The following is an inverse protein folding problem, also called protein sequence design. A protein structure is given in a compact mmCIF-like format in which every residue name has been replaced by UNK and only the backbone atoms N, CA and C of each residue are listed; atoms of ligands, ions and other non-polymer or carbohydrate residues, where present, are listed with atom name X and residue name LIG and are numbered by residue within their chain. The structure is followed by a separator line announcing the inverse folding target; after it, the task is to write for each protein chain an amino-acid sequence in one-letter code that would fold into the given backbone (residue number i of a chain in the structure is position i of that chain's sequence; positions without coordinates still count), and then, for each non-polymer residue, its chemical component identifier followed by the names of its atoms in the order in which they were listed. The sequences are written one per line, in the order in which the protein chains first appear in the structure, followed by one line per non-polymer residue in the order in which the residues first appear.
data_IF_120067525599
#
_entry.id   IF_120067525599
#
_cell.length_a   1.000
_cell.length_b   1.000
_cell.length_c   1.000
_cell.angle_alpha   90.00
_cell.angle_beta   90.00
_cell.angle_gamma   90.00
#
_symmetry.space_group_name_H-M   'P 1'
#
loop_
_entity.id
_entity.type
_entity.pdbx_description
1 polymer ?
#
# COMPACT_ATOMS: atom_id res chain seq x y z
N UNK A 1 -11.97 -2.07 -12.87
CA UNK A 1 -12.48 -1.22 -13.32
C UNK A 1 -11.90 0.04 -14.04
N UNK A 2 -12.03 0.45 -15.08
CA UNK A 2 -11.07 2.06 -14.84
C UNK A 2 -11.73 2.87 -15.07
N UNK A 3 -11.51 4.13 -14.09
CA UNK A 3 -12.26 5.19 -14.28
C UNK A 3 -11.83 6.62 -14.56
N UNK A 4 -12.54 7.14 -15.61
CA UNK A 4 -11.93 8.48 -15.77
C UNK A 4 -12.87 9.40 -14.77
N UNK A 5 -11.77 10.56 -13.95
CA UNK A 5 -12.69 11.12 -13.14
C UNK A 5 -12.86 12.43 -13.91
N UNK A 6 -13.64 13.28 -13.61
CA UNK A 6 -13.50 15.19 -13.62
C UNK A 6 -13.98 15.49 -12.70
N UNK A 7 -13.96 16.68 -12.65
CA UNK A 7 -14.31 17.59 -11.36
C UNK A 7 -14.78 18.69 -12.28
N UNK A 8 -16.23 18.45 -12.46
CA UNK A 8 -17.37 19.51 -13.44
C UNK A 8 -17.97 21.02 -12.55
N UNK A 9 -17.20 21.76 -12.97
CA UNK A 9 -18.10 23.05 -12.62
C UNK A 9 -19.65 22.66 -13.27
N UNK A 10 -20.66 23.20 -12.11
CA UNK A 10 -22.27 23.14 -12.64
C UNK A 10 -22.85 24.16 -13.20
N UNK A 11 -22.26 25.44 -13.25
CA UNK A 11 -22.37 26.47 -14.16
C UNK A 11 -22.21 26.98 -15.58
N UNK A 12 -20.58 26.63 -15.82
CA UNK A 12 -19.97 27.21 -16.54
C UNK A 12 -19.16 25.97 -17.45
N UNK A 13 -19.29 24.22 -16.92
CA UNK A 13 -19.11 23.36 -17.92
C UNK A 13 -18.04 23.02 -17.71
N UNK A 14 -16.75 23.58 -17.24
CA UNK A 14 -15.37 23.90 -17.14
C UNK A 14 -15.07 22.08 -16.41
N UNK A 15 -14.10 21.48 -16.92
CA UNK A 15 -14.05 20.08 -16.02
C UNK A 15 -12.19 20.26 -15.75
N UNK A 16 -11.75 19.68 -14.49
CA UNK A 16 -10.29 19.33 -14.30
C UNK A 16 -10.09 18.07 -14.04
N UNK A 17 -8.68 17.71 -13.97
CA UNK A 17 -8.44 16.29 -13.76
C UNK A 17 -7.97 16.17 -12.64
N UNK A 18 -8.39 16.76 -11.56
CA UNK A 18 -7.47 17.14 -10.64
C UNK A 18 -8.66 17.47 -9.34
N UNK A 19 -8.74 16.93 -7.97
CA UNK A 19 -9.52 17.89 -6.89
C UNK A 19 -9.77 19.14 -6.59
N UNK A 20 -10.90 19.90 -7.06
CA UNK A 20 -10.88 21.46 -7.00
C UNK A 20 -12.66 21.34 -6.34
N UNK A 21 -12.54 22.22 -5.08
CA UNK A 21 -13.64 22.61 -3.81
C UNK A 21 -14.34 23.37 -4.94
N UNK A 22 -14.20 24.76 -5.55
CA UNK A 22 -15.01 25.58 -5.87
C UNK A 22 -14.27 26.10 -7.42
N UNK A 23 -15.16 26.18 -8.03
CA UNK A 23 -14.78 26.65 -9.95
C UNK A 23 -13.70 28.00 -9.53
N UNK A 24 -12.36 27.78 -10.16
CA UNK A 24 -11.68 29.16 -9.82
C UNK A 24 -11.83 30.18 -11.07
N UNK A 25 -13.60 29.54 -11.80
CA UNK A 25 -13.61 31.29 -12.48
C UNK A 25 -14.89 32.06 -12.35
N UNK A 26 -15.72 31.28 -11.53
CA UNK A 26 -16.91 31.61 -11.23
C UNK A 26 -17.29 31.13 -9.70
N UNK A 27 -16.68 30.59 -9.07
CA UNK A 27 -16.70 30.60 -7.57
C UNK A 27 -17.86 29.44 -7.11
N UNK A 28 -18.52 28.52 -8.16
CA UNK A 28 -19.41 27.93 -7.95
C UNK A 28 -18.84 26.29 -7.39
N UNK A 29 -19.91 25.83 -7.06
CA UNK A 29 -19.53 24.02 -6.55
C UNK A 29 -18.83 23.07 -7.67
N UNK A 30 -18.76 22.87 -7.28
CA UNK A 30 -17.54 21.58 -8.58
C UNK A 30 -18.49 19.91 -7.95
N UNK A 31 -19.54 19.28 -9.29
CA UNK A 31 -19.45 17.99 -9.54
C UNK A 31 -17.97 17.11 -9.06
N UNK A 32 -18.36 16.40 -8.65
CA UNK A 32 -17.34 15.09 -9.38
C UNK A 32 -17.73 14.05 -10.51
N UNK A 33 -17.65 13.72 -11.48
CA UNK A 33 -18.16 12.96 -12.27
C UNK A 33 -17.11 11.91 -12.75
N UNK A 34 -18.07 10.68 -12.27
CA UNK A 34 -17.16 9.44 -12.43
C UNK A 34 -17.87 8.65 -13.63
N UNK A 35 -16.67 7.92 -14.85
CA UNK A 35 -17.15 7.45 -15.88
C UNK A 35 -16.38 5.89 -15.87
N UNK A 36 -16.50 4.62 -16.05
CA UNK A 36 -16.49 3.75 -15.82
C UNK A 36 -15.94 2.94 -17.20
N UNK A 37 -16.44 3.15 -18.14
CA UNK A 37 -16.40 2.44 -19.94
C UNK A 37 -15.32 3.20 -20.45
N UNK A 38 -15.03 3.07 -21.19
CA UNK A 38 -13.46 3.75 -21.66
C UNK A 38 -12.97 2.83 -22.93
N UNK A 39 -12.82 3.50 -24.23
CA UNK A 39 -12.19 3.02 -25.32
C UNK A 39 -10.67 3.61 -25.87
N UNK A 40 -10.39 2.49 -26.27
CA UNK A 40 -8.87 3.13 -26.90
C UNK A 40 -9.01 4.05 -28.31
N UNK A 41 -8.97 5.21 -28.11
CA UNK A 41 -8.81 6.12 -29.23
C UNK A 41 -7.58 6.67 -29.96
N UNK A 42 -6.85 6.21 -29.20
CA UNK A 42 -5.15 6.47 -30.24
C UNK A 42 -4.13 5.41 -29.31
N UNK A 43 -2.96 5.36 -29.97
CA UNK A 43 -1.45 5.14 -29.72
C UNK A 43 -0.70 5.71 -29.54
N UNK A 44 0.63 5.31 -29.19
CA UNK A 44 2.08 5.53 -29.59
C UNK A 44 2.83 4.79 -28.92
N UNK A 45 4.04 4.24 -29.45
CA UNK A 45 5.02 2.76 -29.15
C UNK A 45 6.19 4.04 -28.94
N UNK A 46 6.30 3.68 -27.50
CA UNK A 46 7.66 4.59 -26.87
C UNK A 46 8.97 3.15 -26.94
N UNK A 47 9.82 3.48 -27.82
CA UNK A 47 11.39 2.99 -27.88
C UNK A 47 12.71 3.60 -26.76
N UNK A 48 12.40 4.84 -26.41
CA UNK A 48 13.52 5.03 -25.78
C UNK A 48 12.78 5.23 -24.50
N UNK A 49 14.09 4.61 -23.60
CA UNK A 49 14.02 4.00 -21.89
C UNK A 49 14.10 6.02 -21.64
N UNK A 50 13.70 5.59 -19.92
CA UNK A 50 14.41 7.16 -19.33
C UNK A 50 14.26 6.11 -17.68
N UNK A 51 14.96 7.35 -16.94
CA UNK A 51 15.34 6.23 -16.11
C UNK A 51 14.06 5.86 -14.97
N UNK A 52 13.02 6.49 -14.98
CA UNK A 52 11.67 5.94 -14.37
C UNK A 52 10.93 4.57 -15.33
N UNK A 53 11.32 4.33 -16.40
CA UNK A 53 10.81 3.31 -17.29
C UNK A 53 12.23 2.71 -18.15
N UNK A 54 12.83 2.22 -17.78
CA UNK A 54 13.82 1.45 -18.24
C UNK A 54 13.53 0.43 -19.15
N UNK A 55 12.42 -0.04 -19.09
CA UNK A 55 12.02 -1.35 -20.07
C UNK A 55 11.28 -0.88 -21.05
N UNK A 56 11.62 -1.18 -22.58
CA UNK A 56 11.53 -0.68 -23.87
C UNK A 56 11.42 -1.79 -24.55
N UNK A 57 10.38 -2.05 -25.69
CA UNK A 57 9.35 -0.59 -25.94
C UNK A 57 8.19 -1.20 -25.61
N UNK A 58 7.34 -0.18 -25.10
CA UNK A 58 5.71 0.18 -24.33
C UNK A 58 5.09 0.59 -25.30
N UNK A 59 3.80 0.46 -24.86
CA UNK A 59 2.40 1.61 -25.53
C UNK A 59 2.20 2.52 -24.84
N UNK A 60 1.75 4.10 -25.06
CA UNK A 60 0.88 4.52 -24.23
C UNK A 60 -0.42 4.67 -25.33
N UNK A 61 -1.35 3.95 -24.26
CA UNK A 61 -2.83 3.99 -25.14
C UNK A 61 -3.23 5.45 -24.47
N UNK A 62 -4.45 5.65 -25.29
CA UNK A 62 -5.27 7.08 -25.43
C UNK A 62 -7.04 6.51 -24.86
N UNK A 63 -7.05 6.59 -23.78
CA UNK A 63 -8.12 5.83 -23.12
C UNK A 63 -9.16 7.52 -23.15
N UNK A 64 -10.69 6.98 -23.90
CA UNK A 64 -11.73 7.75 -23.49
C UNK A 64 -12.80 7.34 -23.22
N UNK A 65 -13.36 8.42 -22.47
CA UNK A 65 -14.98 8.02 -21.40
C UNK A 65 -15.78 8.88 -22.58
N UNK A 66 -17.00 7.90 -22.21
CA UNK A 66 -18.36 8.48 -22.89
C UNK A 66 -18.55 9.74 -22.91
N UNK A 67 -18.08 10.49 -22.03
CA UNK A 67 -18.23 11.52 -22.40
C UNK A 67 -16.86 12.40 -22.96
N UNK A 68 -16.05 12.10 -22.95
CA UNK A 68 -14.98 12.31 -24.55
C UNK A 68 -13.78 12.98 -23.42
N UNK A 69 -13.83 12.51 -22.40
CA UNK A 69 -12.75 12.66 -21.17
C UNK A 69 -11.80 11.71 -22.27
N UNK A 70 -10.44 12.28 -21.80
CA UNK A 70 -9.32 11.27 -22.03
C UNK A 70 -8.21 11.13 -21.09
N UNK A 71 -7.75 10.34 -20.81
CA UNK A 71 -6.62 9.81 -20.21
C UNK A 71 -5.25 8.84 -20.71
N UNK A 72 -4.31 9.27 -20.94
CA UNK A 72 -2.88 8.30 -21.06
C UNK A 72 -2.81 6.95 -20.35
N UNK A 73 -2.59 6.17 -20.72
CA UNK A 73 -2.28 4.63 -20.02
C UNK A 73 -1.27 4.36 -20.70
N UNK A 74 0.03 3.87 -19.37
CA UNK A 74 0.67 3.09 -19.86
C UNK A 74 0.54 1.43 -20.18
N UNK A 75 0.82 0.60 -21.24
CA UNK A 75 0.94 -0.57 -21.15
C UNK A 75 1.71 -1.10 -22.35
N UNK A 76 1.88 -2.62 -21.58
CA UNK A 76 3.30 -3.45 -22.35
C UNK A 76 2.42 -4.07 -23.68
N UNK A 77 1.47 -4.15 -23.62
CA UNK A 77 0.18 -4.98 -24.16
C UNK A 77 0.00 -3.93 -25.66
N UNK A 78 -0.13 -4.63 -26.97
CA UNK A 78 -0.89 -3.71 -27.81
C UNK A 78 -2.31 -3.82 -27.84
N UNK A 79 -2.69 -2.55 -28.67
CA UNK A 79 -4.40 -2.30 -28.36
C UNK A 79 -4.50 -1.80 -30.02
N UNK A 80 -5.53 -2.10 -30.51
CA UNK A 80 -6.54 -1.54 -31.48
C UNK A 80 -7.34 0.04 -31.30
N UNK A 81 -7.60 0.78 -32.17
CA UNK A 81 -8.67 1.81 -32.23
C UNK A 81 -9.83 0.95 -31.96
N UNK A 82 -10.75 1.37 -31.02
CA UNK A 82 -11.85 1.32 -30.73
C UNK A 82 -12.46 -0.13 -29.37
N UNK A 83 -10.82 -0.87 -29.17
CA UNK A 83 -10.90 -1.37 -28.05
C UNK A 83 -11.38 -1.57 -26.74
N UNK A 84 -12.24 -1.69 -25.97
CA UNK A 84 -12.25 -1.66 -24.74
C UNK A 84 -11.74 -1.90 -23.75
N UNK A 85 -11.27 -1.27 -23.07
CA UNK A 85 -9.96 -1.16 -22.26
C UNK A 85 -11.20 -1.35 -20.38
N UNK A 86 -10.34 -2.16 -19.87
CA UNK A 86 -11.02 -3.17 -18.61
C UNK A 86 -9.92 -3.61 -17.98
N UNK A 87 -9.65 -3.33 -16.43
CA UNK A 87 -9.25 -3.96 -15.43
C UNK A 87 -10.24 -4.59 -14.77
N UNK A 88 -9.55 -6.72 -14.81
CA UNK A 88 -10.67 -7.34 -14.46
C UNK A 88 -10.16 -7.42 -12.93
N UNK A 89 -11.03 -7.40 -11.97
CA UNK A 89 -10.65 -7.29 -10.47
C UNK A 89 -10.53 -8.56 -9.99
N UNK A 90 -9.59 -9.13 -9.67
CA UNK A 90 -9.19 -10.94 -8.61
C UNK A 90 -8.59 -10.55 -7.58
N UNK A 91 -9.82 -11.68 -6.48
CA UNK A 91 -9.62 -11.85 -5.29
C UNK A 91 -9.04 -12.59 -4.95
N UNK A 92 -8.03 -13.70 -5.39
CA UNK A 92 -7.41 -14.26 -5.22
C UNK A 92 -5.75 -13.86 -4.44
N UNK A 93 -5.27 -15.16 -3.16
CA UNK A 93 -4.43 -14.95 -3.19
C UNK A 93 -3.07 -14.69 -3.94
N UNK A 94 -3.27 -15.05 -4.88
CA UNK A 94 -2.37 -14.69 -5.82
C UNK A 94 -2.03 -13.23 -6.52
N UNK A 95 -2.86 -12.31 -6.40
CA UNK A 95 -3.13 -11.20 -6.61
C UNK A 95 -2.88 -9.84 -6.28
N UNK A 96 -2.44 -8.79 -7.19
CA UNK A 96 -2.22 -8.09 -6.66
C UNK A 96 -2.56 -6.37 -7.13
N UNK A 97 -3.03 -5.37 -6.66
CA UNK A 97 -3.43 -4.60 -7.55
C UNK A 97 -2.34 -3.36 -7.11
N UNK A 98 -1.94 -2.88 -8.37
CA UNK A 98 -1.10 -1.77 -7.87
C UNK A 98 -1.49 -0.67 -8.90
N UNK A 99 -2.18 0.28 -8.02
CA UNK A 99 -2.42 1.88 -8.89
C UNK A 99 -1.15 2.90 -8.66
N UNK A 100 -1.57 3.83 -9.55
CA UNK A 100 -0.82 5.06 -9.39
C UNK A 100 -1.33 6.21 -9.00
N UNK A 101 -1.19 6.86 -7.80
CA UNK A 101 -1.99 7.87 -6.95
C UNK A 101 -1.35 8.55 -8.11
N UNK A 102 -2.62 9.49 -8.87
CA UNK A 102 -2.08 10.96 -9.11
C UNK A 102 -2.20 12.27 -8.54
N UNK A 103 -3.58 12.77 -8.24
CA UNK A 103 -4.42 13.61 -7.07
C UNK A 103 -5.06 13.14 -6.37
N UNK A 104 -5.78 12.19 -6.19
CA UNK A 104 -6.77 11.95 -5.17
C UNK A 104 -6.48 10.94 -4.70
N UNK A 105 -6.11 11.14 -3.33
CA UNK A 105 -5.97 9.70 -2.76
C UNK A 105 -7.23 8.89 -2.31
N UNK A 106 -8.42 9.04 -2.22
CA UNK A 106 -9.18 8.15 -2.64
C UNK A 106 -9.62 7.65 -3.27
N UNK A 107 -9.58 8.36 -4.98
CA UNK A 107 -9.54 7.45 -6.05
C UNK A 107 -8.28 6.02 -5.99
N UNK A 108 -6.81 6.43 -5.48
CA UNK A 108 -5.46 5.35 -5.43
C UNK A 108 -6.12 4.27 -4.66
N UNK A 109 -6.85 4.67 -3.34
CA UNK A 109 -7.31 3.96 -2.69
C UNK A 109 -8.11 2.96 -2.67
N UNK A 110 -9.44 3.64 -3.23
CA UNK A 110 -10.55 2.70 -3.35
C UNK A 110 -10.77 2.35 -4.66
N UNK A 111 -9.62 2.63 -5.52
CA UNK A 111 -9.22 1.40 -6.88
C UNK A 111 -8.30 0.07 -6.19
N UNK A 112 -7.29 0.74 -5.57
CA UNK A 112 -6.85 -0.52 -5.22
C UNK A 112 -7.51 -1.77 -4.63
N UNK A 113 -8.00 -1.40 -3.88
CA UNK A 113 -9.11 -2.24 -2.96
C UNK A 113 -10.13 -2.82 -4.13
N UNK A 114 -10.59 -2.27 -4.67
CA UNK A 114 -11.95 -2.54 -5.53
C UNK A 114 -11.52 -3.35 -6.69
N UNK A 115 -10.22 -3.50 -7.12
CA UNK A 115 -9.03 -3.94 -7.85
C UNK A 115 -9.37 -5.38 -7.29
N UNK A 116 -8.89 -5.41 -6.19
CA UNK A 116 -8.53 -6.77 -5.03
C UNK A 116 -10.07 -7.45 -4.65
N UNK A 117 -11.29 -7.22 -5.93
CA UNK A 117 -12.36 -8.01 -5.18
C UNK A 117 -13.43 -7.02 -3.89
N UNK A 118 -12.47 -5.98 -3.68
CA UNK A 118 -12.88 -5.30 -2.24
C UNK A 118 -12.95 -5.71 -1.13
N UNK A 119 -13.93 -4.94 -0.01
CA UNK A 119 -13.45 -5.13 1.39
C UNK A 119 -14.76 -5.89 1.92
N UNK A 120 -14.99 -7.22 2.14
CA UNK A 120 -15.80 -7.47 3.51
C UNK A 120 -16.06 -7.04 4.75
N UNK A 121 -16.99 -6.15 5.26
CA UNK A 121 -16.87 -5.66 6.44
C UNK A 121 -17.11 -7.21 7.28
N UNK A 122 -16.24 -6.74 8.52
CA UNK A 122 -16.37 -7.92 9.99
C UNK A 122 -17.43 -6.57 10.82
N UNK A 123 -17.44 -7.12 11.72
CA UNK A 123 -18.38 -6.54 12.90
C UNK A 123 -17.36 -5.53 13.68
N UNK A 124 -16.27 -5.88 13.58
CA UNK A 124 -15.07 -4.61 13.95
C UNK A 124 -14.23 -4.48 12.80
N UNK A 125 -13.21 -3.00 12.73
CA UNK A 125 -11.49 -3.14 12.16
C UNK A 125 -11.05 -2.22 12.33
N UNK A 126 -10.15 -3.25 12.38
CA UNK A 126 -8.46 -2.74 12.81
C UNK A 126 -7.68 -2.08 12.18
N UNK A 127 -7.65 -1.49 11.68
CA UNK A 127 -6.87 -0.55 10.84
C UNK A 127 -5.24 -0.12 11.89
N UNK A 128 -4.00 -0.93 10.72
CA UNK A 128 -2.77 -0.47 10.80
C UNK A 128 -1.98 -0.04 10.78
N UNK A 129 -1.88 1.51 10.81
CA UNK A 129 -0.69 2.19 10.06
C UNK A 129 1.03 1.90 10.49
N UNK A 130 1.78 2.25 9.99
CA UNK A 130 3.30 2.36 10.68
C UNK A 130 3.49 3.74 10.70
N UNK A 131 4.04 3.32 12.22
CA UNK A 131 4.36 4.48 12.58
C UNK A 131 5.71 4.46 13.80
N UNK A 132 7.02 4.15 12.84
CA UNK A 132 8.01 3.34 13.61
C UNK A 132 8.70 4.50 14.63
N UNK A 133 8.95 5.57 14.15
CA UNK A 133 9.30 6.58 14.81
C UNK A 133 8.26 8.12 14.73
N UNK A 134 8.51 9.10 15.67
CA UNK A 134 8.06 10.24 15.85
C UNK A 134 8.54 11.27 14.57
N UNK A 135 7.79 11.32 13.34
CA UNK A 135 7.80 12.00 12.24
C UNK A 135 7.01 12.81 11.14
N UNK A 136 6.77 13.34 10.17
CA UNK A 136 5.67 13.51 9.72
C UNK A 136 6.00 12.51 8.14
N UNK A 137 4.56 12.27 7.78
CA UNK A 137 4.48 11.60 6.13
C UNK A 137 5.03 12.55 5.04
N UNK A 138 5.65 12.89 5.32
CA UNK A 138 6.46 13.63 3.78
C UNK A 138 8.25 13.20 3.93
N UNK A 139 8.89 13.00 4.75
CA UNK A 139 9.74 12.02 5.08
C UNK A 139 9.56 10.97 5.08
N UNK A 140 8.13 10.15 4.66
CA UNK A 140 8.73 8.93 4.19
C UNK A 140 8.78 7.45 5.42
N UNK A 141 8.77 8.56 6.56
CA UNK A 141 8.73 7.30 8.05
C UNK A 141 7.59 6.64 8.57
N UNK A 142 6.49 7.48 8.02
CA UNK A 142 5.18 6.54 8.55
C UNK A 142 3.80 7.04 7.51
N UNK A 143 3.07 6.13 7.49
CA UNK A 143 1.98 5.85 6.59
C UNK A 143 1.30 7.66 6.47
N UNK A 144 0.89 7.69 5.37
CA UNK A 144 0.78 9.46 4.70
C UNK A 144 -1.08 9.29 5.72
N UNK A 145 -1.23 10.29 6.36
CA UNK A 145 -2.70 10.28 6.85
C UNK A 145 -3.55 10.89 6.17
N UNK A 146 -3.18 11.32 4.82
CA UNK A 146 -3.90 11.20 3.65
C UNK A 146 -4.69 9.81 2.95
N UNK A 147 -3.67 8.86 2.94
CA UNK A 147 -3.59 7.17 2.98
C UNK A 147 -5.19 6.92 3.93
N UNK A 148 -4.82 7.06 4.97
CA UNK A 148 -6.14 6.83 6.24
C UNK A 148 -6.96 7.48 6.02
N UNK A 149 -6.97 8.96 5.54
CA UNK A 149 -8.29 9.30 5.35
C UNK A 149 -8.97 8.56 4.25
N UNK A 150 -8.47 8.55 3.22
CA UNK A 150 -8.93 7.80 2.09
C UNK A 150 -9.60 6.47 2.66
N UNK A 151 -9.06 5.97 2.85
CA UNK A 151 -9.24 4.59 3.70
C UNK A 151 -11.15 4.83 4.47
N UNK A 152 -10.46 5.04 5.57
CA UNK A 152 -11.51 5.69 6.31
C UNK A 152 -13.18 6.45 5.78
N UNK A 153 -13.09 7.64 4.61
CA UNK A 153 -14.20 7.50 3.81
C UNK A 153 -14.36 6.91 2.90
N UNK A 154 -13.95 5.68 2.20
CA UNK A 154 -13.98 4.22 1.59
C UNK A 154 -14.94 3.17 2.56
N UNK A 155 -14.30 2.77 3.84
CA UNK A 155 -14.90 2.38 4.95
C UNK A 155 -16.17 2.96 5.19
N UNK A 156 -16.37 4.34 5.93
CA UNK A 156 -17.64 4.15 6.26
C UNK A 156 -18.47 4.74 5.19
N UNK A 157 -18.16 5.77 3.70
CA UNK A 157 -19.25 6.13 2.80
C UNK A 157 -19.56 5.03 1.83
N UNK A 158 -18.71 3.90 1.48
CA UNK A 158 -19.23 3.15 0.56
C UNK A 158 -19.18 1.93 1.08
N UNK A 159 -18.60 1.44 2.71
CA UNK A 159 -19.40 0.35 2.53
C UNK A 159 -20.29 0.01 3.94
N UNK A 160 -20.16 1.79 4.40
CA UNK A 160 -21.05 1.65 5.14
C UNK A 160 -20.72 1.55 7.01
N UNK A 161 -19.21 1.49 6.81
CA UNK A 161 -18.68 1.21 8.37
C UNK A 161 -19.17 2.36 9.18
N UNK A 162 -19.62 2.03 10.54
CA UNK A 162 -20.02 2.93 11.74
C UNK A 162 -18.35 3.10 12.31
N UNK A 163 -18.22 4.37 12.30
CA UNK A 163 -16.84 5.07 12.85
C UNK A 163 -16.72 4.20 13.74
N UNK A 164 -17.58 4.59 15.04
CA UNK A 164 -17.39 3.37 16.19
C UNK A 164 -16.81 1.97 16.50
N UNK A 165 -17.17 1.61 15.08
CA UNK A 165 -16.88 -0.12 14.77
C UNK A 165 -15.53 0.36 13.99
N UNK A 166 -14.79 0.99 14.01
CA UNK A 166 -13.37 1.27 13.29
C UNK A 166 -12.26 1.87 14.17
N UNK A 167 -11.12 0.90 14.29
CA UNK A 167 -10.01 1.26 15.35
C UNK A 167 -8.75 1.56 14.57
N UNK A 168 -8.32 2.72 14.66
CA UNK A 168 -7.06 2.83 14.26
C UNK A 168 -5.88 1.84 15.61
N UNK A 169 -5.06 1.18 15.06
CA UNK A 169 -4.15 0.47 16.25
C UNK A 169 -2.41 0.74 15.83
N UNK A 170 -1.63 0.94 16.87
CA UNK A 170 -0.53 1.01 16.82
C UNK A 170 0.23 1.28 18.00
N UNK A 171 1.31 0.41 18.46
CA UNK A 171 2.39 0.91 19.05
C UNK A 171 3.88 1.50 18.53
N UNK A 172 4.35 1.97 19.62
CA UNK A 172 6.08 2.52 19.38
C UNK A 172 6.91 1.97 20.24
N UNK A 173 8.13 0.90 20.17
CA UNK A 173 8.67 0.50 20.96
C UNK A 173 10.00 1.62 21.26
N UNK A 174 10.61 2.47 20.89
CA UNK A 174 11.46 3.06 21.06
C UNK A 174 11.15 4.18 21.40
N UNK A 175 9.93 5.27 21.13
CA UNK A 175 9.72 6.52 21.55
C UNK A 175 8.60 6.72 22.22
N UNK A 176 7.53 7.93 23.06
CA UNK A 176 6.68 7.75 23.70
C UNK A 176 5.33 7.35 22.32
N UNK A 177 4.89 7.09 22.76
CA UNK A 177 3.26 6.90 21.68
C UNK A 177 2.31 8.02 21.42
N UNK A 178 2.48 8.69 22.44
CA UNK A 178 1.53 10.17 22.23
C UNK A 178 2.53 11.06 21.47
N UNK A 179 3.52 11.14 21.43
CA UNK A 179 4.59 12.03 20.56
C UNK A 179 4.13 11.47 19.43
N UNK A 180 5.29 9.90 19.07
CA UNK A 180 4.80 10.01 17.59
C UNK A 180 3.48 9.49 16.75
N UNK A 181 2.41 9.41 17.55
CA UNK A 181 1.18 9.87 16.94
C UNK A 181 0.76 11.09 16.81
N UNK A 182 0.78 12.15 17.25
CA UNK A 182 0.70 13.33 17.04
C UNK A 182 1.66 13.89 16.03
N UNK A 183 2.61 13.45 15.81
CA UNK A 183 3.28 14.19 14.35
C UNK A 183 3.55 13.67 13.24
N UNK A 184 2.82 11.98 13.64
CA UNK A 184 1.96 11.43 12.26
C UNK A 184 1.30 11.87 12.03
N UNK A 185 0.17 12.59 12.34
CA UNK A 185 -0.93 13.13 11.58
C UNK A 185 -1.97 12.72 12.14
N UNK A 186 -2.50 10.90 12.40
CA UNK A 186 -3.19 10.44 12.59
C UNK A 186 -4.37 10.96 13.52
N UNK A 187 -3.67 11.44 14.56
CA UNK A 187 -5.05 12.39 15.72
C UNK A 187 -5.97 12.92 14.53
N UNK A 188 -5.27 13.77 14.02
CA UNK A 188 -6.52 14.82 12.84
C UNK A 188 -7.21 14.04 12.20
N UNK A 189 -7.01 13.01 11.51
CA UNK A 189 -7.12 12.44 11.02
C UNK A 189 -8.52 11.33 11.42
N UNK A 190 -8.27 10.58 13.27
CA UNK A 190 -8.77 10.15 13.84
C UNK A 190 -10.32 11.04 14.56
N UNK A 191 -9.68 12.29 14.37
CA UNK A 191 -10.58 13.05 15.25
C UNK A 191 -12.20 13.71 14.07
N UNK A 192 -11.27 13.50 12.97
CA UNK A 192 -12.35 14.01 11.90
C UNK A 192 -13.37 12.99 11.13
N UNK A 193 -12.84 11.73 11.89
CA UNK A 193 -13.69 10.35 10.95
C UNK A 193 -14.55 10.00 12.55
N UNK A 194 -14.22 10.50 13.39
CA UNK A 194 -14.62 9.97 14.69
C UNK A 194 -14.36 8.63 15.08
N UNK A 195 -12.97 8.19 14.61
CA UNK A 195 -12.77 6.59 15.21
C UNK A 195 -11.74 6.61 16.35
N UNK A 196 -11.62 5.79 16.26
CA UNK A 196 -10.62 5.60 18.02
C UNK A 196 -9.35 5.46 17.68
N UNK A 197 -8.40 5.89 18.39
CA UNK A 197 -6.89 5.66 18.63
C UNK A 197 -6.54 4.30 19.40
N UNK A 198 -6.08 3.56 19.35
CA UNK A 198 -5.89 2.25 20.46
C UNK A 198 -3.96 2.17 20.60
N UNK A 199 -3.36 2.31 21.53
CA UNK A 199 -2.08 2.21 22.04
C UNK A 199 -2.19 0.35 21.52
N UNK A 200 -1.46 0.06 21.00
CA UNK A 200 -1.36 -1.52 21.41
C UNK A 200 -0.53 -2.02 22.31
N UNK A 201 0.53 -1.34 22.43
CA UNK A 201 1.17 -1.59 23.83
C UNK A 201 0.08 -1.88 25.36
N UNK A 202 -1.10 -1.26 25.67
CA UNK A 202 -1.69 -1.47 26.73
C UNK A 202 -2.72 -2.56 26.60
N UNK A 203 -2.70 -3.06 25.79
CA UNK A 203 -3.51 -4.45 24.94
C UNK A 203 -2.98 -5.50 25.92
N UNK A 204 -3.71 -6.74 25.81
CA UNK A 204 -3.97 -8.07 26.57
C UNK A 204 -3.03 -8.64 25.25
N UNK A 205 -1.84 -8.94 25.55
CA UNK A 205 -0.89 -10.34 24.68
C UNK A 205 -1.03 -11.66 24.80
N UNK A 206 -1.87 -12.51 23.68
CA UNK A 206 -1.20 -14.00 23.70
C UNK A 206 -0.48 -14.56 22.88
N UNK A 207 -0.24 -15.75 23.56
CA UNK A 207 0.69 -16.58 22.77
C UNK A 207 0.45 -17.14 21.73
N UNK A 208 1.05 -17.33 20.76
CA UNK A 208 0.77 -18.28 19.42
C UNK A 208 2.40 -18.51 19.07
N UNK A 209 2.36 -19.76 18.70
CA UNK A 209 3.40 -20.91 17.82
C UNK A 209 3.35 -20.86 16.70
N UNK A 210 4.60 -21.06 16.07
CA UNK A 210 4.69 -21.41 14.19
C UNK A 210 5.93 -21.88 14.54
N UNK A 211 6.11 -23.35 14.03
CA UNK A 211 7.81 -24.10 14.21
C UNK A 211 8.53 -23.65 15.65
N UNK A 212 10.08 -23.59 15.62
CA UNK A 212 10.63 -22.60 16.39
C UNK A 212 10.39 -21.47 17.35
N UNK A 213 9.23 -20.48 17.06
CA UNK A 213 8.90 -19.62 17.40
C UNK A 213 7.78 -19.28 18.03
N UNK A 214 7.95 -18.79 19.24
CA UNK A 214 6.86 -18.24 20.07
C UNK A 214 6.81 -16.63 19.90
N UNK A 215 5.65 -15.82 19.88
CA UNK A 215 5.39 -14.21 19.55
C UNK A 215 4.09 -14.43 20.83
N UNK A 216 4.38 -13.53 21.39
CA UNK A 216 3.41 -12.58 22.15
C UNK A 216 2.70 -11.84 21.44
N UNK A 217 1.29 -11.60 20.98
CA UNK A 217 0.94 -11.12 20.07
C UNK A 217 -0.64 -10.29 20.46
N UNK A 218 -0.44 -8.85 20.03
CA UNK A 218 -2.20 -8.46 21.24
C UNK A 218 -2.80 -8.76 20.37
N UNK A 219 -3.97 -8.95 21.81
CA UNK A 219 -5.15 -10.25 21.25
C UNK A 219 -6.15 -9.17 20.17
N UNK A 220 -6.13 -7.84 20.26
CA UNK A 220 -6.95 -7.04 19.48
C UNK A 220 -6.96 -7.29 18.14
N UNK A 221 -5.83 -7.82 17.36
CA UNK A 221 -5.77 -8.29 15.95
C UNK A 221 -6.82 -9.58 15.86
N UNK A 222 -6.47 -10.31 16.45
CA UNK A 222 -7.43 -11.56 16.88
C UNK A 222 -9.16 -11.36 17.34
N UNK A 223 -9.31 -10.27 18.11
CA UNK A 223 -10.35 -9.44 18.33
C UNK A 223 -11.34 -8.92 17.14
N UNK A 224 -10.64 -8.46 16.30
CA UNK A 224 -11.02 -7.74 14.99
C UNK A 224 -11.73 -8.72 13.86
N UNK A 225 -12.77 -7.86 13.78
CA UNK A 225 -13.58 -8.72 12.42
C UNK A 225 -12.78 -8.60 10.96
N UNK A 226 -12.42 -7.52 10.88
CA UNK A 226 -11.68 -7.43 9.62
C UNK A 226 -10.35 -6.66 10.04
N UNK A 227 -9.01 -7.20 9.77
CA UNK A 227 -7.64 -6.28 10.03
C UNK A 227 -7.02 -6.10 8.70
N UNK A 228 -7.09 -4.33 8.80
CA UNK A 228 -6.52 -4.22 7.45
C UNK A 228 -4.68 -3.19 7.65
N UNK A 229 -4.35 -3.60 7.09
CA UNK A 229 -2.36 -3.62 7.34
C UNK A 229 -2.24 -2.44 6.51
N UNK A 230 -1.68 -1.06 6.81
CA UNK A 230 -1.33 -0.19 5.91
C UNK A 230 0.21 0.50 5.94
N UNK A 231 0.84 -0.58 5.75
CA UNK A 231 2.17 -0.33 5.62
C UNK A 231 2.55 1.19 5.16
N UNK A 232 3.50 1.88 5.66
CA UNK A 232 4.40 3.08 4.19
C UNK A 232 5.59 2.16 3.67
N UNK A 233 6.25 1.78 2.22
CA UNK A 233 6.99 1.26 2.33
C UNK A 233 8.20 1.73 1.83
N UNK A 234 9.19 0.93 2.86
CA UNK A 234 10.81 1.71 2.61
C UNK A 234 11.23 0.15 2.25
N UNK A 235 12.45 0.84 1.50
CA UNK A 235 13.57 0.15 2.04
C UNK A 235 14.48 -0.41 3.73
N UNK A 236 14.77 -1.58 3.84
CA UNK A 236 15.31 -1.93 5.17
C UNK A 236 17.12 -2.25 5.04
N UNK A 237 17.81 -1.86 6.11
CA UNK A 237 19.04 -2.28 5.86
C UNK A 237 19.38 -4.24 6.03
N UNK A 238 18.65 -4.53 6.44
CA UNK A 238 18.82 -6.08 6.95
C UNK A 238 17.64 -7.07 6.63
N UNK A 239 16.69 -6.84 6.30
CA UNK A 239 15.24 -7.35 5.53
C UNK A 239 15.15 -6.51 4.25
N UNK A 240 15.79 -5.79 3.81
CA UNK A 240 15.62 -5.55 2.12
C UNK A 240 14.48 -4.25 2.18
N UNK A 241 13.11 -4.78 3.04
CA UNK A 241 12.11 -3.98 2.63
C UNK A 241 11.51 -3.40 3.57
N UNK A 242 10.60 -2.68 4.17
CA UNK A 242 9.58 -2.54 4.97
C UNK A 242 8.29 -2.61 4.94
N UNK A 243 7.41 -3.79 4.75
CA UNK A 243 6.49 -4.03 3.47
C UNK A 243 5.15 -4.03 4.97
N UNK A 244 4.46 -5.26 4.11
CA UNK A 244 3.65 -6.14 4.80
C UNK A 244 3.66 -6.25 6.63
N UNK A 245 5.12 -7.34 6.55
CA UNK A 245 5.25 -8.17 7.38
C UNK A 245 5.63 -7.10 8.55
N UNK A 246 6.56 -6.38 7.89
CA UNK A 246 7.29 -5.59 9.12
C UNK A 246 6.29 -4.96 9.69
N UNK A 247 5.70 -4.44 9.26
CA UNK A 247 4.39 -3.55 9.85
C UNK A 247 3.96 -4.14 10.65
N UNK A 248 3.45 -5.95 10.83
CA UNK A 248 2.66 -6.37 11.66
C UNK A 248 3.47 -6.76 12.86
N UNK A 249 4.86 -6.45 13.21
CA UNK A 249 5.40 -6.59 14.35
C UNK A 249 5.25 -5.51 15.72
N UNK A 250 4.57 -4.46 14.75
CA UNK A 250 4.10 -3.53 16.44
C UNK A 250 2.36 -4.15 16.47
N UNK A 251 2.27 -5.72 16.49
CA UNK A 251 1.36 -6.20 17.05
C UNK A 251 1.90 -6.93 18.14
N UNK A 252 3.35 -7.15 18.08
CA UNK A 252 4.19 -8.06 18.97
C UNK A 252 4.61 -7.24 20.42
N UNK A 253 4.88 -7.70 21.64
CA UNK A 253 5.26 -7.82 22.53
C UNK A 253 6.46 -7.12 22.56
N UNK A 254 6.82 -5.99 23.07
CA UNK A 254 8.36 -5.34 23.35
C UNK A 254 9.12 -6.42 23.32
N UNK A 255 9.11 -7.42 24.47
CA UNK A 255 9.88 -8.18 24.73
C UNK A 255 9.77 -9.27 23.36
N UNK A 256 8.97 -10.00 22.70
CA UNK A 256 8.93 -10.35 21.60
C UNK A 256 9.93 -10.06 20.50
N UNK A 257 9.79 -8.91 20.76
CA UNK A 257 10.72 -8.21 19.53
C UNK A 257 11.83 -8.44 19.60
N UNK A 258 12.12 -7.87 20.71
CA UNK A 258 13.98 -7.23 21.00
C UNK A 258 14.48 -8.95 20.75
N UNK A 259 14.09 -10.13 21.88
CA UNK A 259 13.88 -11.26 21.38
C UNK A 259 14.58 -12.21 19.92
N UNK A 260 13.94 -11.40 18.91
CA UNK A 260 13.80 -11.77 17.49
C UNK A 260 15.26 -10.43 16.79
N UNK A 261 15.02 -9.36 17.03
CA UNK A 261 15.52 -8.32 16.20
C UNK A 261 16.67 -8.82 16.27
N UNK A 262 17.56 -9.07 17.28
CA UNK A 262 18.52 -8.82 17.76
C UNK A 262 19.69 -9.59 16.85
N UNK A 263 19.35 -10.19 15.68
CA UNK A 263 20.13 -10.99 14.73
C UNK A 263 19.37 -11.41 13.37
N UNK A 264 19.95 -10.89 11.90
CA UNK A 264 19.18 -10.51 11.19
C UNK A 264 19.24 -11.82 10.79
N UNK A 265 19.22 -12.93 10.78
CA UNK A 265 18.50 -14.64 10.10
C UNK A 265 17.66 -15.11 11.17
N UNK A 266 18.03 -15.08 12.30
CA UNK A 266 16.41 -15.22 12.85
C UNK A 266 15.44 -13.88 13.12
N UNK A 267 15.64 -12.68 12.80
CA UNK A 267 14.50 -12.11 12.38
C UNK A 267 13.89 -11.97 11.10
N UNK A 268 14.93 -12.36 10.09
CA UNK A 268 14.29 -12.66 8.93
C UNK A 268 13.48 -14.06 8.54
N UNK A 269 13.70 -15.33 9.94
CA UNK A 269 13.01 -16.64 10.01
C UNK A 269 11.70 -16.20 10.69
N UNK A 270 11.75 -15.28 11.85
CA UNK A 270 10.95 -15.17 12.29
C UNK A 270 9.61 -14.28 11.18
N UNK A 271 10.06 -13.22 11.10
CA UNK A 271 9.19 -12.74 9.92
C UNK A 271 8.40 -13.52 9.14
N UNK A 272 9.22 -14.55 8.81
CA UNK A 272 8.59 -15.63 7.49
C UNK A 272 7.43 -16.41 8.20
N UNK A 273 7.02 -16.29 9.38
CA UNK A 273 6.02 -17.07 10.03
C UNK A 273 5.05 -16.27 10.17
N UNK A 274 5.12 -15.39 9.76
CA UNK A 274 3.65 -14.21 10.58
C UNK A 274 2.45 -15.02 9.83
N UNK A 275 2.55 -15.17 8.10
CA UNK A 275 1.22 -15.65 8.36
C UNK A 275 0.78 -16.27 8.62
N UNK A 276 0.94 -17.46 9.55
CA UNK A 276 0.14 -18.62 10.09
C UNK A 276 0.13 -17.70 11.96
N UNK A 277 0.76 -16.87 12.05
CA UNK A 277 0.24 -17.09 13.55
C UNK A 277 -0.60 -15.59 12.91
N UNK A 278 -0.80 -14.44 12.55
CA UNK A 278 -1.75 -13.60 12.70
C UNK A 278 -3.29 -14.19 12.21
N UNK A 279 -4.43 -13.73 12.24
CA UNK A 279 -5.51 -13.88 11.29
C UNK A 279 -5.50 -13.24 9.96
N UNK A 280 -6.58 -13.68 8.85
CA UNK A 280 -6.23 -13.15 7.78
C UNK A 280 -6.07 -11.71 7.87
N UNK A 281 -5.72 -11.20 6.81
CA UNK A 281 -4.99 -9.56 7.05
C UNK A 281 -5.21 -9.03 5.64
N UNK A 282 -5.72 -7.98 5.22
CA UNK A 282 -5.64 -7.32 3.96
C UNK A 282 -5.02 -6.18 3.72
N UNK A 283 -3.34 -5.56 2.86
CA UNK A 283 -2.72 -5.24 3.03
C UNK A 283 -3.03 -3.99 1.86
N UNK A 284 -2.54 -2.63 2.91
CA UNK A 284 -2.84 -1.77 1.25
C UNK A 284 -1.80 -0.86 1.67
N UNK A 285 -0.89 -1.34 1.33
CA UNK A 285 0.75 -0.66 1.01
C UNK A 285 0.20 0.58 0.38
N UNK A 286 1.28 1.99 0.80
CA UNK A 286 1.24 3.47 0.85
C UNK A 286 2.51 3.69 0.10
N UNK A 287 2.78 3.81 -1.03
CA UNK A 287 3.91 4.06 -1.59
C UNK A 287 3.94 5.07 -2.29
N UNK A 288 2.73 6.14 -1.53
CA UNK A 288 2.66 7.68 -1.95
C UNK A 288 4.52 8.67 -1.64
N UNK A 289 4.78 8.39 -0.80
CA UNK A 289 6.29 8.72 -0.30
C UNK A 289 6.68 7.89 0.92
N UNK A 290 7.56 7.07 0.24
CA UNK A 290 7.86 5.94 0.51
C UNK A 290 9.20 6.57 1.43
N UNK A 291 10.38 5.61 1.73
CA UNK A 291 11.77 5.95 1.87
C UNK A 291 12.81 4.56 1.05
N UNK A 292 13.63 5.14 0.76
CA UNK A 292 14.92 4.26 0.09
C UNK A 292 16.35 4.52 0.75
N UNK A 293 17.04 3.83 -0.05
CA UNK A 293 18.45 3.97 0.33
C UNK A 293 18.56 3.31 2.01
N UNK A 294 19.01 3.53 2.76
CA UNK A 294 19.82 2.71 4.24
C UNK A 294 18.53 3.01 5.19
N UNK A 295 17.10 2.83 4.95
CA UNK A 295 16.05 2.98 5.69
C UNK A 295 16.00 1.72 6.55
N UNK A 296 15.14 1.66 7.68
CA UNK A 296 13.77 1.89 7.44
C UNK A 296 13.35 3.07 8.14
N UNK A 297 14.88 4.11 8.83
CA UNK A 297 14.13 5.08 9.78
C UNK A 297 15.26 6.30 8.88
N UNK A 298 15.68 7.41 9.82
CA UNK A 298 16.67 8.76 9.40
C UNK A 298 17.65 8.37 8.18
N UNK A 299 17.85 6.85 8.15
CA UNK A 299 19.14 6.94 7.18
C UNK A 299 18.98 6.46 5.79
N UNK A 300 17.46 7.05 5.84
CA UNK A 300 16.85 6.61 4.61
C UNK A 300 16.95 8.16 3.78
N UNK A 301 16.53 8.28 2.51
CA UNK A 301 15.92 9.34 2.31
C UNK A 301 14.30 8.92 1.33
N UNK A 302 13.64 10.45 1.67
CA UNK A 302 12.28 10.24 0.84
C UNK A 302 12.23 9.76 -0.50
N UNK A 303 11.50 8.73 -0.78
CA UNK A 303 10.85 8.00 -2.33
C UNK A 303 9.61 8.39 -3.10
N UNK A 304 9.67 9.36 -3.78
CA UNK A 304 8.22 9.66 -4.01
C UNK A 304 7.53 9.04 -5.13
N UNK A 305 7.59 7.84 -4.92
CA UNK A 305 6.81 6.61 -5.86
C UNK A 305 5.57 6.67 -5.92
N UNK A 306 4.69 7.15 -5.67
CA UNK A 306 3.43 7.45 -6.18
C UNK A 306 2.38 6.52 -6.50
N UNK A 307 2.30 5.31 -5.54
CA UNK A 307 2.05 3.99 -5.68
C UNK A 307 0.87 4.10 -4.43
N UNK A 308 -0.34 3.21 -4.71
CA UNK A 308 -0.74 2.39 -3.83
C UNK A 308 -0.97 1.02 -4.55
N UNK A 309 -0.59 0.11 -3.56
CA UNK A 309 -1.06 -1.24 -3.67
C UNK A 309 -1.61 -1.68 -2.63
N UNK A 310 -2.34 -2.94 -3.06
CA UNK A 310 -3.68 -4.02 -2.20
C UNK A 310 -2.97 -5.42 -2.56
N UNK A 311 -2.99 -6.30 -1.60
CA UNK A 311 -2.95 -7.73 -1.71
C UNK A 311 -3.26 -8.36 -0.17
N UNK A 312 -4.24 -9.58 -0.31
CA UNK A 312 -5.02 -10.09 0.73
C UNK A 312 -3.81 -10.85 0.92
N UNK A 313 -2.47 -11.54 0.08
CA UNK A 313 -1.56 -12.19 0.69
C UNK A 313 -0.53 -11.63 0.97
N UNK A 314 0.15 -11.61 1.99
CA UNK A 314 1.02 -10.24 2.21
C UNK A 314 2.89 -10.77 1.95
N UNK A 315 2.81 -11.92 1.43
CA UNK A 315 4.21 -12.54 0.47
C UNK A 315 3.92 -12.30 -1.41
N UNK A 316 2.88 -12.01 -1.57
CA UNK A 316 2.54 -11.47 -2.65
C UNK A 316 2.58 -9.99 -2.71
N UNK A 317 2.48 -9.17 -1.52
CA UNK A 317 2.54 -7.71 -1.60
C UNK A 317 4.00 -7.39 -1.91
N UNK A 318 4.90 -8.01 -0.86
CA UNK A 318 6.16 -7.55 -0.57
C UNK A 318 6.85 -7.97 -1.69
N UNK A 319 6.56 -9.40 -2.66
CA UNK A 319 6.95 -9.59 -3.75
C UNK A 319 7.13 -8.61 -5.07
N UNK A 320 5.45 -7.94 -4.80
CA UNK A 320 5.06 -6.36 -5.96
C UNK A 320 6.18 -5.47 -5.39
N UNK A 321 6.44 -5.47 -4.14
CA UNK A 321 6.93 -4.07 -4.11
C UNK A 321 8.78 -4.35 -4.36
N UNK A 322 9.55 -5.76 -4.19
CA UNK A 322 10.50 -5.95 -4.35
C UNK A 322 10.53 -5.92 -6.19
N UNK A 323 9.78 -6.34 -6.91
CA UNK A 323 9.92 -6.57 -8.10
C UNK A 323 10.04 -5.03 -8.94
N UNK A 324 9.17 -4.12 -7.89
CA UNK A 324 8.56 -3.25 -8.95
C UNK A 324 9.79 -2.01 -8.22
N UNK A 325 10.74 -2.15 -7.06
CA UNK A 325 11.93 -1.36 -7.19
C UNK A 325 13.04 -2.08 -6.87
N UNK A 326 13.06 -3.05 -7.93
CA UNK A 326 14.62 -4.02 -8.20
C UNK A 326 14.87 -4.29 -7.39
N UNK A 327 14.34 -4.45 -5.88
CA UNK A 327 15.14 -5.13 -4.56
C UNK A 327 15.72 -6.38 -4.50
N UNK A 328 17.35 -5.83 -4.43
CA UNK A 328 17.73 -7.33 -5.26
C UNK A 328 17.76 -8.57 -3.83
N UNK A 329 17.69 -8.22 -2.52
CA UNK A 329 17.59 -9.44 -1.42
C UNK A 329 16.80 -8.95 -0.89
N UNK A 330 15.49 -9.93 -0.46
CA UNK A 330 14.40 -9.92 0.32
C UNK A 330 13.85 -10.96 1.08
N UNK A 331 14.97 -11.60 1.89
CA UNK A 331 15.20 -13.06 2.39
C UNK A 331 13.49 -14.02 3.41
N UNK A 332 13.00 -13.07 4.21
CA UNK A 332 11.79 -13.30 4.74
C UNK A 332 10.88 -13.68 3.41
N UNK A 333 10.69 -13.05 2.34
CA UNK A 333 9.42 -13.15 1.68
C UNK A 333 9.68 -14.27 0.55
N UNK A 334 11.06 -15.18 0.42
CA UNK A 334 11.37 -16.04 -0.20
C UNK A 334 11.21 -17.21 0.94
N UNK A 335 11.50 -17.14 1.81
CA UNK A 335 11.14 -18.05 2.78
C UNK A 335 10.01 -18.19 3.11
N UNK A 336 9.10 -17.13 3.31
CA UNK A 336 7.83 -17.11 3.69
C UNK A 336 7.20 -18.01 2.30
N UNK A 337 7.53 -18.10 1.27
CA UNK A 337 7.04 -19.01 0.33
C UNK A 337 7.32 -20.16 -0.18
N UNK A 338 8.81 -20.58 0.23
CA UNK A 338 9.19 -21.35 0.52
C UNK A 338 8.32 -22.47 1.62
N UNK A 339 8.42 -21.57 2.43
CA UNK A 339 7.17 -22.58 3.73
C UNK A 339 5.49 -22.81 3.35
N UNK A 340 5.66 -22.38 2.13
CA UNK A 340 3.63 -22.19 1.49
C UNK A 340 2.88 -21.57 1.81
N UNK A 341 3.32 -20.51 2.41
CA UNK A 341 2.81 -19.21 2.57
C UNK A 341 1.80 -18.20 1.58
N UNK A 342 2.66 -18.31 0.64
CA UNK A 342 2.16 -17.81 -0.31
C UNK A 342 3.01 -17.61 -1.67
N UNK A 343 2.94 -16.21 -2.38
CA UNK A 343 4.06 -16.69 -4.33
C UNK A 343 5.21 -15.87 -3.95
N UNK A 344 6.45 -16.25 -4.23
CA UNK A 344 7.83 -15.11 -4.39
C UNK A 344 8.17 -14.80 -5.55
N UNK A 345 7.12 -15.68 -6.91
CA UNK A 345 7.69 -16.40 -8.21
C UNK A 345 7.06 -14.89 -8.82
N UNK A 346 7.06 -13.85 -9.43
CA UNK A 346 5.94 -12.61 -10.13
C UNK A 346 5.94 -12.99 -10.95
N UNK A 347 6.43 -14.41 -11.83
CA UNK A 347 5.95 -14.99 -13.16
C UNK A 347 4.33 -15.60 -12.52
N UNK A 348 3.99 -16.09 -11.31
CA UNK A 348 3.18 -16.70 -10.72
C UNK A 348 2.14 -15.68 -9.91
N UNK A 349 2.18 -14.75 -9.57
CA UNK A 349 1.40 -13.43 -9.76
C UNK A 349 0.66 -12.89 -10.35
N UNK A 350 -0.75 -12.60 -10.17
CA UNK A 350 -1.44 -11.56 -10.79
C UNK A 350 -1.34 -10.01 -10.30
N UNK A 351 -0.65 -9.19 -11.40
CA UNK A 351 -0.80 -7.74 -11.14
C UNK A 351 -1.68 -6.99 -11.97
N UNK A 352 -2.68 -6.58 -11.20
CA UNK A 352 -3.66 -5.64 -11.69
C UNK A 352 -3.24 -4.59 -11.61
N UNK A 353 -4.45 -3.40 -12.65
CA UNK A 353 -4.18 -1.97 -12.83
C UNK A 353 -3.16 -1.79 -13.55
N UNK A 354 -2.05 -1.17 -12.82
CA UNK A 354 -0.86 -0.94 -13.66
C UNK A 354 0.17 -1.72 -13.12
N UNK A 355 0.78 -2.44 -15.21
CA UNK A 355 1.60 -3.49 -15.50
C UNK A 355 2.75 -3.15 -14.70
N UNK A 356 3.33 -3.95 -13.99
CA UNK A 356 4.92 -4.04 -13.12
C UNK A 356 5.61 -3.53 -14.20
N UNK A 357 5.89 -4.05 -15.27
CA UNK A 357 7.38 -3.50 -16.49
C UNK A 357 6.66 -2.41 -16.63
N UNK A 358 5.66 -1.61 -16.64
CA UNK A 358 5.46 -0.27 -16.96
C UNK A 358 6.22 0.71 -15.88
N UNK A 359 6.13 -0.23 -14.35
CA UNK A 359 6.52 0.73 -13.57
C UNK A 359 7.82 0.21 -12.46
N UNK A 360 8.46 -0.63 -12.85
CA UNK A 360 9.62 -1.24 -12.82
C UNK A 360 10.53 -0.18 -12.91
N UNK A 361 11.66 0.31 -12.03
CA UNK A 361 12.42 0.92 -11.43
C UNK A 361 13.86 0.87 -10.52
N UNK A 362 14.59 0.74 -10.81
CA UNK A 362 15.96 1.53 -9.62
C UNK A 362 15.43 2.13 -8.81
N UNK A 363 15.71 2.09 -7.33
CA UNK A 363 15.95 2.99 -6.47
C UNK A 363 17.33 2.99 -5.59
N UNK A 364 17.29 4.01 -4.77
CA UNK A 364 18.31 3.90 -4.06
C UNK A 364 18.38 2.56 -3.40
N UNK A 365 19.49 1.51 -3.51
CA UNK A 365 19.14 0.14 -2.83
C UNK A 365 20.02 0.74 -1.20
N UNK A 366 19.36 -0.56 -0.26
CA UNK A 366 19.61 -0.74 1.41
C UNK A 366 21.64 -1.16 0.65
N UNK A 367 21.99 -0.11 1.50
CA UNK A 367 23.81 -1.08 1.72
C UNK A 367 23.55 -2.08 2.02
N UNK A 368 23.26 -2.08 3.29
CA UNK A 368 23.21 -3.70 4.40
C UNK A 368 22.78 -4.99 3.76
N UNK A 369 21.90 -4.46 2.44
CA UNK A 369 22.10 -6.17 1.81
C UNK A 369 22.75 -6.34 1.32
N UNK A 370 24.29 -5.96 0.71
CA UNK A 370 24.94 -6.60 0.09
C UNK A 370 25.92 -7.07 1.03
N UNK A 371 26.02 -6.98 2.35
CA UNK A 371 27.11 -7.35 4.03
C UNK A 371 26.06 -9.04 4.08
N UNK A 372 24.72 -9.71 3.35
CA UNK A 372 24.03 -10.74 4.43
C UNK A 372 24.39 -11.86 2.92
N UNK A 373 25.14 -11.30 2.09
CA UNK A 373 25.02 -12.00 1.02
C UNK A 373 26.84 -13.13 0.61
N UNK A 374 27.34 -12.39 2.29
CA UNK A 374 28.93 -13.95 2.32
C UNK A 374 28.24 -14.25 3.10
N UNK A 375 27.67 -14.90 4.03
CA UNK A 375 27.29 -15.72 5.06
C UNK A 375 26.27 -16.86 3.99
N UNK A 376 25.92 -17.28 3.13
CA UNK A 376 24.96 -18.54 2.32
C UNK A 376 25.86 -19.35 1.96
#
# INVERSE_FOLDING_TARGET
MVRIIRWKCSKCGRKWIHPVEKCIYDGEKIAKVVTNKVKVVGFTKIFIPNPLHPIVPYNVIMLEDELGNRMPKKTMKDYNIGDVYQDIPDSSDSAVAIVKLKYDFYEAVSEAIELTGGLKLGKSILIKPNMSIPGHSYLGMCTNPKVIDALLQYLIKDKGAKPESITIAEQNFFMPFEESISKSGLVEVAKKHKVKILDLSKTEFIKKKERDFEFEISKAVFDAGLVINVPVIKTDMVLGIDGAFENMIRFLSKKTFEKYSSDPQKAALALAVFPKVFPPFFTLGDASIGLQGNGPANYGEPGFFNLILAARNPVVHDTAVKEIFCLRKVPYVELAAQLGYGQSDASRIKFIGNELEALRRDIKQPIGSKLIGKAA
#
